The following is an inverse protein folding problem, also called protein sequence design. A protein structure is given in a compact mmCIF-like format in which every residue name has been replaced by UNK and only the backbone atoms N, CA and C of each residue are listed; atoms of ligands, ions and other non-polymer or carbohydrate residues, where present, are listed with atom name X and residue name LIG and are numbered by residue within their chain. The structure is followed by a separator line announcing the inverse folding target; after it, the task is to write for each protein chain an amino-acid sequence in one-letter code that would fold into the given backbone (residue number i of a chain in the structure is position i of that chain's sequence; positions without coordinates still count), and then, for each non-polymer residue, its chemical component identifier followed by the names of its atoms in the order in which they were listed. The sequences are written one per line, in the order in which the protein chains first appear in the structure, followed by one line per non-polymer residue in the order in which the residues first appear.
data_IF_447572703750
#
_entry.id   IF_447572703750
#
_cell.length_a   1.000
_cell.length_b   1.000
_cell.length_c   1.000
_cell.angle_alpha   90.00
_cell.angle_beta   90.00
_cell.angle_gamma   90.00
#
_symmetry.space_group_name_H-M   'P 1'
#
loop_
_entity.id
_entity.type
_entity.pdbx_description
1 polymer ?
#
# COMPACT_ATOMS: atom_id res chain seq x y z
N UNK A 1 29.87 14.87 10.40
CA UNK A 1 29.28 15.35 9.01
C UNK A 1 28.13 14.41 9.32
N UNK A 2 26.44 14.70 9.33
CA UNK A 2 25.73 14.62 9.13
C UNK A 2 24.79 13.62 7.68
N UNK A 3 24.47 12.52 7.61
CA UNK A 3 24.08 12.00 6.22
C UNK A 3 22.72 11.94 6.08
N UNK A 4 21.79 12.64 5.41
CA UNK A 4 20.62 12.56 5.02
C UNK A 4 20.01 11.28 4.31
N UNK A 5 19.96 9.98 4.44
CA UNK A 5 19.38 9.14 3.45
C UNK A 5 17.92 9.18 3.32
N UNK A 6 17.31 9.04 1.64
CA UNK A 6 15.99 9.14 1.25
C UNK A 6 15.44 7.73 2.44
N UNK A 7 14.35 8.13 2.66
CA UNK A 7 13.29 7.21 3.54
C UNK A 7 12.60 6.23 2.92
N UNK A 8 12.53 4.84 2.31
CA UNK A 8 12.12 3.75 1.39
C UNK A 8 10.63 3.34 2.63
N UNK A 9 9.33 3.48 2.15
CA UNK A 9 8.23 2.94 2.72
C UNK A 9 8.06 2.03 1.51
N UNK A 10 7.76 0.51 2.55
CA UNK A 10 7.25 -0.57 1.38
C UNK A 10 5.69 -1.13 2.35
N UNK A 11 4.98 -1.25 0.77
CA UNK A 11 3.57 -1.39 1.05
C UNK A 11 3.19 -2.53 0.16
N UNK A 12 1.83 -2.66 0.75
CA UNK A 12 1.04 -4.03 -0.82
C UNK A 12 -0.55 -3.13 -1.01
N UNK A 13 -0.77 -3.21 -2.09
CA UNK A 13 -2.31 -3.14 -2.43
C UNK A 13 -2.49 -4.55 -2.63
N UNK A 14 -3.63 -4.77 -1.65
CA UNK A 14 -3.77 -5.96 -1.49
C UNK A 14 -5.59 -6.15 -2.22
N UNK A 15 -5.83 -7.12 -3.30
CA UNK A 15 -7.03 -7.42 -4.16
C UNK A 15 -7.43 -8.33 -3.73
N UNK A 16 -8.77 -8.54 -3.99
CA UNK A 16 -9.73 -10.17 -3.90
C UNK A 16 -10.53 -9.79 -4.48
N UNK A 17 -10.61 -10.52 -5.90
CA UNK A 17 -11.08 -10.28 -7.19
C UNK A 17 -10.93 -9.36 -7.81
N UNK A 18 -12.48 -8.09 -7.94
CA UNK A 18 -11.98 -7.26 -8.28
C UNK A 18 -12.12 -6.11 -7.39
N UNK A 19 -12.08 -5.99 -6.07
CA UNK A 19 -12.18 -5.37 -5.23
C UNK A 19 -10.68 -4.89 -4.44
N UNK A 20 -10.09 -3.94 -4.29
CA UNK A 20 -8.88 -3.76 -3.55
C UNK A 20 -9.82 -3.25 -2.12
N UNK A 21 -8.48 -3.98 -1.22
CA UNK A 21 -8.55 -3.36 0.28
C UNK A 21 -7.98 -2.34 0.59
N UNK A 22 -8.51 -1.16 0.94
CA UNK A 22 -8.06 -0.38 2.03
C UNK A 22 -8.38 -0.10 3.37
N UNK A 23 -7.27 0.62 3.92
CA UNK A 23 -7.32 0.94 5.25
C UNK A 23 -7.32 2.37 5.56
N UNK A 24 -8.17 2.80 7.29
CA UNK A 24 -8.20 4.20 7.46
C UNK A 24 -7.57 4.69 8.74
N UNK A 25 -6.56 5.54 8.15
CA UNK A 25 -5.26 5.99 9.08
C UNK A 25 -5.78 6.44 10.25
N UNK A 26 -5.25 5.94 11.63
CA UNK A 26 -5.76 6.68 12.61
C UNK A 26 -4.53 7.43 13.10
N UNK A 27 -3.51 7.89 12.61
CA UNK A 27 -2.60 9.36 13.05
C UNK A 27 -1.99 10.12 11.66
N UNK A 28 -1.56 11.03 12.37
CA UNK A 28 -1.46 12.28 11.45
C UNK A 28 0.04 11.49 10.22
N UNK A 29 0.16 12.23 9.35
CA UNK A 29 -0.69 12.82 8.36
C UNK A 29 -1.64 12.21 7.43
N UNK A 30 -3.05 12.63 7.36
CA UNK A 30 -3.60 11.87 7.35
C UNK A 30 -4.68 10.95 7.83
N UNK A 31 -4.94 12.14 9.32
CA UNK A 31 -5.87 11.10 9.93
C UNK A 31 -7.31 10.85 9.44
N UNK A 32 -7.63 9.48 9.82
CA UNK A 32 -9.10 9.13 8.97
C UNK A 32 -9.47 9.24 7.77
N UNK A 33 -7.98 9.61 6.81
CA UNK A 33 -8.03 8.95 5.66
C UNK A 33 -7.77 7.25 5.17
N UNK A 34 -7.75 6.93 3.88
CA UNK A 34 -7.87 6.21 3.40
C UNK A 34 -6.64 5.74 2.99
N UNK A 35 -5.86 4.50 2.87
CA UNK A 35 -4.70 4.20 2.21
C UNK A 35 -4.84 2.92 2.06
N UNK A 36 -3.61 2.30 1.42
CA UNK A 36 -3.29 0.69 1.11
C UNK A 36 -2.07 0.54 2.13
N UNK A 37 -2.01 -0.35 2.83
CA UNK A 37 -0.90 -0.91 4.26
C UNK A 37 0.43 -0.64 3.32
N UNK A 38 1.01 0.16 4.50
CA UNK A 38 2.38 0.37 3.81
C UNK A 38 3.25 0.97 5.38
N UNK A 39 4.61 1.16 5.60
CA UNK A 39 4.97 2.27 6.47
C UNK A 39 6.16 2.13 6.01
N UNK A 40 7.19 2.75 6.78
CA UNK A 40 8.81 2.62 6.67
C UNK A 40 9.55 1.55 7.10
N UNK A 41 10.64 1.13 5.93
CA UNK A 41 11.66 -0.10 5.95
C UNK A 41 11.95 0.04 7.68
N UNK A 42 12.47 -1.54 7.90
CA UNK A 42 13.07 -1.41 8.79
C UNK A 42 14.62 -1.86 8.73
N UNK A 43 15.20 -1.89 9.96
CA UNK A 43 16.98 -2.53 9.79
C UNK A 43 16.70 -3.73 9.48
N UNK A 44 17.70 -4.50 8.61
CA UNK A 44 17.79 -5.93 8.65
C UNK A 44 16.57 -6.41 8.38
N UNK A 45 15.23 -5.88 7.11
CA UNK A 45 14.63 -6.57 6.52
C UNK A 45 14.74 -6.21 5.19
N UNK A 46 14.54 -7.32 4.18
CA UNK A 46 13.86 -7.00 2.97
C UNK A 46 12.71 -6.19 2.38
N UNK A 47 12.64 -5.42 1.30
CA UNK A 47 11.55 -4.90 1.15
C UNK A 47 10.27 -5.32 1.18
N UNK A 48 10.22 -6.81 0.32
CA UNK A 48 9.17 -7.77 0.83
C UNK A 48 8.77 -7.64 2.29
N UNK A 49 9.87 -8.05 3.24
CA UNK A 49 9.55 -8.51 4.26
C UNK A 49 8.48 -7.43 5.07
N UNK A 50 9.34 -6.00 4.64
CA UNK A 50 8.99 -4.50 5.26
C UNK A 50 7.62 -4.51 5.02
N UNK A 51 6.96 -4.72 3.96
CA UNK A 51 5.68 -4.84 3.33
C UNK A 51 4.52 -5.98 3.70
N UNK A 52 5.29 -6.98 4.09
CA UNK A 52 4.30 -8.03 4.52
C UNK A 52 4.17 -7.80 5.72
N UNK A 53 4.69 -7.05 6.34
CA UNK A 53 4.75 -6.99 8.45
C UNK A 53 4.13 -5.68 7.92
N UNK A 54 3.61 -4.98 7.39
CA UNK A 54 3.06 -3.74 7.54
C UNK A 54 1.51 -3.94 7.31
N UNK A 55 1.07 -5.20 5.99
CA UNK A 55 0.11 -5.50 6.09
C UNK A 55 -0.41 -6.49 6.78
N UNK A 56 0.26 -7.25 7.74
CA UNK A 56 0.05 -8.07 9.10
C UNK A 56 -0.32 -7.08 10.04
N UNK A 57 0.66 -6.07 9.93
CA UNK A 57 0.05 -5.30 11.44
C UNK A 57 -1.13 -4.36 10.92
N UNK A 58 -1.65 -3.91 9.94
CA UNK A 58 -2.35 -3.27 9.86
C UNK A 58 -3.88 -3.48 9.63
N UNK A 59 -4.08 -4.90 9.35
CA UNK A 59 -4.84 -5.61 8.10
C UNK A 59 -5.08 -7.05 8.60
N UNK A 60 -4.07 -7.41 9.01
CA UNK A 60 -4.42 -8.91 9.33
C UNK A 60 -4.01 -9.79 8.11
N UNK A 61 -3.77 -9.24 7.23
CA UNK A 61 -3.76 -10.38 5.85
C UNK A 61 -2.26 -11.14 5.98
N UNK A 62 -1.86 -12.27 5.38
CA UNK A 62 -0.89 -12.62 4.53
C UNK A 62 -0.68 -12.46 3.28
N UNK A 63 0.31 -12.18 2.57
CA UNK A 63 0.53 -11.66 1.19
C UNK A 63 1.50 -12.96 1.23
N UNK A 64 1.47 -13.82 0.46
CA UNK A 64 2.27 -14.78 -0.25
C UNK A 64 2.49 -14.88 -1.58
N UNK A 65 1.85 -14.01 -2.38
CA UNK A 65 2.54 -13.63 -3.57
C UNK A 65 2.55 -12.05 -4.03
N UNK A 66 3.83 -11.34 -3.82
CA UNK A 66 3.79 -9.85 -4.12
C UNK A 66 4.66 -9.75 -5.59
N UNK A 67 4.21 -8.89 -5.99
CA UNK A 67 4.68 -8.70 -7.43
C UNK A 67 5.30 -6.56 -7.11
N UNK A 68 6.15 -6.59 -7.52
CA UNK A 68 6.32 -5.21 -7.24
C UNK A 68 5.53 -4.30 -8.96
N UNK A 69 4.79 -3.38 -8.06
CA UNK A 69 3.88 -2.69 -9.01
C UNK A 69 4.22 -1.05 -8.94
N UNK A 70 4.51 -0.62 -8.08
CA UNK A 70 4.74 0.48 -7.97
C UNK A 70 6.16 1.05 -7.38
N UNK A 71 6.85 1.98 -8.04
CA UNK A 71 7.81 3.06 -7.58
C UNK A 71 7.86 4.37 -7.68
N UNK A 72 7.55 4.79 -6.90
CA UNK A 72 7.33 6.67 -6.72
C UNK A 72 7.68 6.96 -5.68
N UNK A 73 8.48 7.97 -6.07
CA UNK A 73 9.48 9.07 -5.67
C UNK A 73 8.82 10.32 -5.19
N UNK A 74 9.30 10.95 -4.08
CA UNK A 74 8.84 12.21 -3.57
C UNK A 74 10.15 13.06 -3.35
N UNK A 75 11.04 13.38 -4.16
CA UNK A 75 12.19 14.23 -3.91
C UNK A 75 12.08 14.89 -2.96
N UNK A 76 10.97 15.74 -2.64
CA UNK A 76 10.71 17.04 -1.57
C UNK A 76 10.92 16.37 -0.79
N UNK A 77 10.42 15.35 -0.06
CA UNK A 77 10.54 14.80 1.78
C UNK A 77 11.85 13.98 1.47
N UNK A 78 12.57 13.15 0.44
CA UNK A 78 13.42 12.25 0.18
C UNK A 78 12.70 11.02 0.88
N UNK A 79 11.47 10.71 -0.13
CA UNK A 79 11.01 9.32 -0.05
C UNK A 79 10.61 8.71 -1.16
N UNK A 80 10.72 7.18 -0.61
CA UNK A 80 10.78 6.29 -1.78
C UNK A 80 9.94 5.64 -1.78
N UNK A 81 8.21 5.54 -2.40
CA UNK A 81 7.48 4.35 -1.93
C UNK A 81 7.75 3.09 -3.13
N UNK A 82 7.72 1.96 -2.66
CA UNK A 82 7.83 0.87 -3.17
C UNK A 82 6.94 -0.44 -2.94
N UNK A 83 5.91 -0.28 -4.00
CA UNK A 83 4.53 -0.88 -3.51
C UNK A 83 4.62 -2.05 -3.69
N UNK A 84 3.94 -3.44 -3.77
CA UNK A 84 3.95 -4.14 -4.55
C UNK A 84 2.36 -4.66 -4.59
N UNK A 85 1.37 -4.96 -5.85
CA UNK A 85 0.29 -5.56 -5.62
C UNK A 85 0.35 -7.19 -4.96
N UNK A 86 -0.88 -7.60 -4.66
CA UNK A 86 -1.28 -8.69 -3.73
C UNK A 86 -2.29 -9.39 -4.01
N UNK A 87 -2.88 -10.99 -5.02
CA UNK A 87 -3.98 -11.37 -4.74
C UNK A 87 -4.27 -11.84 -3.54
N UNK A 88 -5.30 -11.98 -2.87
CA UNK A 88 -5.54 -12.48 -1.28
C UNK A 88 -6.10 -13.73 -1.53
N UNK A 89 -5.90 -14.57 -1.19
CA UNK A 89 -6.88 -16.04 -0.98
C UNK A 89 -8.24 -15.59 -0.57
N UNK A 90 -8.51 -15.39 0.65
CA UNK A 90 -9.43 -14.89 1.17
C UNK A 90 -9.99 -13.15 1.58
N UNK A 91 -11.04 -13.08 1.90
CA UNK A 91 -11.73 -11.81 2.37
C UNK A 91 -11.74 -11.51 4.01
N UNK A 92 -10.83 -12.61 4.39
CA UNK A 92 -10.61 -12.50 5.81
C UNK A 92 -9.53 -11.49 6.17
N UNK A 93 -9.86 -10.65 7.23
CA UNK A 93 -8.97 -9.01 7.14
C UNK A 93 -9.38 -9.11 8.86
N UNK A 94 -7.88 -8.51 9.73
CA UNK A 94 -8.55 -8.40 10.92
C UNK A 94 -7.37 -7.05 11.32
N UNK A 95 -8.45 -6.18 11.71
CA UNK A 95 -7.77 -4.85 12.19
C UNK A 95 -7.05 -4.34 12.96
N UNK A 96 -5.91 -3.79 12.95
CA UNK A 96 -4.77 -3.99 13.87
C UNK A 96 -5.18 -2.60 14.73
N UNK A 97 -4.37 -2.49 15.87
CA UNK A 97 -4.79 -1.48 16.39
C UNK A 97 -4.59 -0.02 16.46
N UNK A 98 -3.65 0.28 15.36
CA UNK A 98 -2.84 1.55 14.63
C UNK A 98 -4.11 1.92 13.69
N UNK A 99 -5.24 0.69 13.78
CA UNK A 99 -5.93 1.35 12.11
C UNK A 99 -7.45 1.63 12.26
N UNK A 100 -8.59 2.84 12.02
CA UNK A 100 -9.55 2.72 12.64
C UNK A 100 -10.56 2.12 11.46
N UNK A 101 -10.22 1.70 10.59
CA UNK A 101 -11.11 0.32 9.96
C UNK A 101 -10.66 -0.20 8.31
N UNK A 102 -10.71 -0.83 7.73
CA UNK A 102 -10.50 -1.44 6.63
C UNK A 102 -11.78 -2.25 6.12
N UNK A 103 -11.74 -1.63 4.51
CA UNK A 103 -12.69 -2.44 4.08
C UNK A 103 -12.42 -2.58 2.28
N UNK A 104 -12.97 -4.02 1.63
CA UNK A 104 -12.81 -3.92 0.30
C UNK A 104 -13.68 -2.81 -0.50
N UNK A 105 -13.41 -2.29 -1.65
CA UNK A 105 -13.79 -1.33 -2.36
C UNK A 105 -13.89 -1.50 -3.64
N UNK A 106 -15.04 -1.99 -4.51
CA UNK A 106 -14.97 -2.11 -5.82
C UNK A 106 -14.57 -0.92 -6.31
N UNK A 107 -14.17 -0.82 -7.88
CA UNK A 107 -13.50 0.53 -8.81
C UNK A 107 -14.24 1.44 -8.62
N UNK A 108 -15.49 1.17 -8.52
CA UNK A 108 -16.58 2.62 -8.64
C UNK A 108 -16.89 2.68 -7.16
N UNK A 109 -16.28 2.77 -6.24
CA UNK A 109 -16.74 2.94 -5.15
C UNK A 109 -15.23 3.33 -3.86
N UNK A 110 -13.89 3.50 -4.68
CA UNK A 110 -13.01 4.13 -4.49
C UNK A 110 -13.47 5.83 -3.43
N UNK A 111 -13.28 5.76 -2.37
CA UNK A 111 -13.32 6.84 -1.85
C UNK A 111 -11.92 7.99 -2.17
N UNK A 112 -12.08 8.52 -3.43
CA UNK A 112 -11.06 9.35 -3.95
C UNK A 112 -10.47 10.77 -3.35
N UNK A 113 -11.85 11.67 -2.97
CA UNK A 113 -11.21 12.45 -2.49
C UNK A 113 -10.74 12.37 -0.78
N UNK A 114 -10.77 11.43 -0.08
CA UNK A 114 -10.18 10.58 1.30
C UNK A 114 -9.39 10.19 0.82
N UNK A 115 -8.41 9.57 0.04
CA UNK A 115 -7.31 9.01 -0.10
C UNK A 115 -6.18 9.41 0.19
N UNK A 116 -5.59 9.00 1.01
CA UNK A 116 -4.56 9.77 1.53
C UNK A 116 -3.23 9.50 0.45
N UNK A 117 -2.01 10.68 0.15
CA UNK A 117 -0.90 10.55 -0.16
C UNK A 117 -1.17 10.16 -2.24
N UNK A 118 -0.53 11.00 -3.01
CA UNK A 118 -0.33 10.40 -3.88
C UNK A 118 0.04 9.39 -4.56
N UNK A 119 1.45 8.79 -3.82
CA UNK A 119 1.86 7.69 -4.48
C UNK A 119 0.38 6.82 -4.48
N UNK A 120 -0.44 6.57 -3.06
CA UNK A 120 -1.45 5.77 -3.03
C UNK A 120 -2.11 5.77 -4.06
N UNK A 121 -2.85 7.05 -4.65
CA UNK A 121 -3.65 7.54 -5.62
C UNK A 121 -2.81 7.05 -7.22
N UNK A 122 -1.71 7.51 -7.03
CA UNK A 122 -1.01 6.63 -8.74
C UNK A 122 -0.95 5.46 -8.40
N UNK A 123 -1.00 4.57 -7.73
CA UNK A 123 -1.03 3.16 -7.68
C UNK A 123 -2.55 2.06 -8.08
N UNK A 124 -3.84 3.11 -6.88
CA UNK A 124 -4.95 2.71 -7.30
C UNK A 124 -5.03 2.86 -8.94
N UNK A 125 -5.02 4.14 -9.10
CA UNK A 125 -5.40 4.31 -10.75
C UNK A 125 -4.51 3.53 -11.64
N UNK A 126 -3.14 3.02 -11.59
CA UNK A 126 -2.75 2.22 -12.28
C UNK A 126 -2.66 0.99 -12.13
N UNK A 127 -3.60 0.40 -10.94
CA UNK A 127 -4.50 -0.98 -10.67
C UNK A 127 -5.45 -1.33 -11.69
N UNK A 128 -6.37 0.25 -11.47
CA UNK A 128 -7.64 -0.07 -12.30
C UNK A 128 -7.62 -0.17 -13.66
N UNK A 129 -7.04 0.38 -14.29
CA UNK A 129 -6.68 1.16 -15.46
C UNK A 129 -5.78 -0.37 -16.16
N UNK A 130 -4.99 -1.33 -15.91
CA UNK A 130 -4.62 -2.57 -15.59
C UNK A 130 -5.15 -3.80 -15.49
N UNK A 131 -6.46 -3.53 -14.71
CA UNK A 131 -6.84 -4.90 -14.14
C UNK A 131 -7.68 -5.72 -15.78
N UNK A 132 -6.97 -7.37 -15.11
CA UNK A 132 -6.06 -7.92 -14.97
C UNK A 132 -4.79 -7.94 -14.68
N UNK A 133 -4.64 -7.62 -13.58
CA UNK A 133 -2.74 -7.76 -13.53
C UNK A 133 -2.05 -9.10 -13.93
N UNK A 134 -1.43 -9.21 -15.56
CA UNK A 134 -1.62 -10.64 -16.12
C UNK A 134 0.00 -10.89 -16.38
N UNK A 135 0.43 -9.71 -15.88
CA UNK A 135 2.58 -9.68 -16.65
C UNK A 135 2.98 -8.80 -15.42
N UNK A 136 4.05 -9.24 -15.28
CA UNK A 136 5.29 -8.49 -14.28
C UNK A 136 5.53 -6.68 -15.02
N UNK A 137 4.67 -6.02 -15.00
CA UNK A 137 4.78 -4.76 -15.39
C UNK A 137 4.84 -4.01 -14.12
N UNK A 138 5.91 -3.16 -13.94
CA UNK A 138 5.10 -1.81 -12.76
C UNK A 138 5.73 -0.84 -13.29
N UNK A 139 5.36 0.28 -12.38
CA UNK A 139 4.89 1.95 -12.93
C UNK A 139 6.04 3.11 -12.29
N UNK A 140 6.48 3.55 -12.63
CA UNK A 140 7.34 4.74 -12.11
C UNK A 140 6.84 5.96 -11.96
N UNK A 141 6.52 6.97 -11.51
CA UNK A 141 6.64 7.74 -11.57
C UNK A 141 7.36 9.44 -12.60
#
# INVERSE_FOLDING_TARGET
IHYENPKVIGGVLPFYHDKILLCQRSIEPGYGLWTIPSGFMECNETLQEGAKREAQEEVGIQCDNLQLFVVYSIPRISQVYMLFCSELASNNIVVGPETLAADFFSFNTIPWPDIAFSAVKFSLNKFISNYPITNNEFFIN
#
